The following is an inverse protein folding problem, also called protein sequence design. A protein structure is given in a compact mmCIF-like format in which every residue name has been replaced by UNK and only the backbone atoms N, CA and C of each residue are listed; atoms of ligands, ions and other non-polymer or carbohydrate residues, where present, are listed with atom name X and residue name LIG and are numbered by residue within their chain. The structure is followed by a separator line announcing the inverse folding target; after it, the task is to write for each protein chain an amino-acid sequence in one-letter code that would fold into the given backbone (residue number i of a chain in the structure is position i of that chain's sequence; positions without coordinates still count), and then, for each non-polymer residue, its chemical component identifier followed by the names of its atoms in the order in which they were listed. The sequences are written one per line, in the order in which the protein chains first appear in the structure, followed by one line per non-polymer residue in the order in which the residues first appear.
data_IF_218618657175
#
_entry.id   IF_218618657175
#
_cell.length_a   1.000
_cell.length_b   1.000
_cell.length_c   1.000
_cell.angle_alpha   90.00
_cell.angle_beta   90.00
_cell.angle_gamma   90.00
#
_symmetry.space_group_name_H-M   'P 1'
#
loop_
_entity.id
_entity.type
_entity.pdbx_description
1 polymer ?
#
# COMPACT_ATOMS: atom_id res chain seq x y z
N UNK A 1 8.67 11.56 -16.27
CA UNK A 1 9.23 10.49 -16.37
C UNK A 1 9.92 10.12 -15.43
N UNK A 2 10.98 10.90 -14.63
CA UNK A 2 12.17 10.84 -13.97
C UNK A 2 11.22 10.41 -11.94
N UNK A 3 10.49 11.26 -12.02
CA UNK A 3 9.84 11.18 -10.93
C UNK A 3 8.95 9.53 -10.50
N UNK A 4 8.61 9.02 -11.38
CA UNK A 4 7.79 7.46 -11.36
C UNK A 4 8.65 6.88 -11.60
N UNK A 5 9.66 7.08 -12.25
CA UNK A 5 10.97 5.59 -12.02
C UNK A 5 11.02 5.95 -10.04
N UNK A 6 11.56 7.13 -10.10
CA UNK A 6 12.29 7.04 -8.55
C UNK A 6 11.48 6.19 -7.33
N UNK A 7 10.01 6.89 -7.91
CA UNK A 7 8.78 6.45 -6.91
C UNK A 7 9.14 4.61 -6.75
N UNK A 8 8.94 4.21 -7.98
CA UNK A 8 9.40 2.49 -8.02
C UNK A 8 10.28 1.94 -7.49
N UNK A 9 11.56 2.81 -7.87
CA UNK A 9 12.57 2.45 -7.28
C UNK A 9 12.48 2.28 -5.88
N UNK A 10 12.02 3.34 -5.23
CA UNK A 10 11.84 3.42 -4.00
C UNK A 10 11.34 2.43 -3.04
N UNK A 11 10.22 2.25 -4.61
CA UNK A 11 8.59 1.42 -3.78
C UNK A 11 9.27 -0.32 -3.79
N UNK A 12 10.60 -0.65 -4.82
CA UNK A 12 10.94 -1.97 -4.76
C UNK A 12 12.32 -2.60 -3.45
N UNK A 13 13.07 -1.13 -3.69
CA UNK A 13 13.83 -0.77 -2.51
C UNK A 13 13.60 -1.16 -1.21
N UNK A 14 12.11 -0.24 -0.48
CA UNK A 14 11.67 -0.36 0.52
C UNK A 14 11.02 -1.97 0.56
N UNK A 15 10.33 -2.28 -0.22
CA UNK A 15 9.62 -3.59 0.02
C UNK A 15 10.83 -4.98 0.19
N UNK A 16 11.94 -5.26 -0.82
CA UNK A 16 12.55 -5.96 -0.70
C UNK A 16 13.77 -5.56 0.94
N UNK A 17 13.66 -4.51 1.36
CA UNK A 17 14.45 -4.01 2.99
C UNK A 17 13.45 -4.98 3.75
N UNK A 18 11.95 -4.44 3.62
CA UNK A 18 10.84 -4.85 4.59
C UNK A 18 10.63 -6.85 4.50
N UNK A 19 10.85 -7.12 3.15
CA UNK A 19 10.65 -8.31 3.37
C UNK A 19 12.53 -9.17 4.00
N UNK A 20 13.10 -8.87 3.61
CA UNK A 20 14.37 -9.71 4.08
C UNK A 20 14.45 -9.11 5.60
N UNK A 21 14.57 -7.88 6.20
CA UNK A 21 14.53 -7.33 7.30
C UNK A 21 13.50 -7.26 8.26
N UNK A 22 12.19 -7.54 7.82
CA UNK A 22 10.79 -7.56 8.61
C UNK A 22 10.79 -8.60 9.57
N UNK A 23 11.02 -9.95 9.31
CA UNK A 23 10.73 -11.21 9.72
C UNK A 23 11.83 -10.69 11.60
N UNK A 24 13.15 -10.36 11.48
CA UNK A 24 14.12 -10.21 11.71
C UNK A 24 13.72 -8.87 13.11
N UNK A 25 13.39 -7.95 12.41
CA UNK A 25 12.94 -6.99 13.64
C UNK A 25 11.88 -7.59 14.72
N UNK A 26 10.84 -8.06 13.80
CA UNK A 26 9.30 -8.39 14.46
C UNK A 26 9.88 -9.46 15.06
N UNK A 27 10.76 -10.82 15.01
CA UNK A 27 11.28 -11.28 16.52
C UNK A 27 12.00 -10.90 17.49
N UNK A 28 12.52 -9.78 17.10
CA UNK A 28 13.34 -8.85 18.06
C UNK A 28 12.44 -8.43 18.77
N UNK A 29 11.34 -7.46 18.29
CA UNK A 29 10.46 -6.65 19.90
C UNK A 29 9.33 -7.77 20.12
N UNK A 30 9.43 -8.83 19.52
CA UNK A 30 8.19 -9.86 19.99
C UNK A 30 6.69 -9.24 19.54
N UNK A 31 6.65 -8.98 18.02
CA UNK A 31 5.71 -8.64 17.15
C UNK A 31 5.20 -9.92 16.08
N UNK A 32 4.04 -10.69 15.98
CA UNK A 32 4.09 -11.22 15.49
C UNK A 32 3.22 -10.70 13.90
N UNK A 33 3.15 -11.70 12.85
CA UNK A 33 2.62 -11.49 11.56
C UNK A 33 1.29 -10.88 11.76
N UNK A 34 0.62 -11.51 12.75
CA UNK A 34 -1.07 -11.10 13.23
C UNK A 34 -1.31 -9.70 13.61
N UNK A 35 -0.16 -9.39 14.44
CA UNK A 35 -0.17 -7.97 15.20
C UNK A 35 0.04 -6.57 14.18
N UNK A 36 1.09 -7.22 13.17
CA UNK A 36 0.93 -6.47 11.84
C UNK A 36 0.20 -6.55 10.79
N UNK A 37 -0.92 -7.46 10.37
CA UNK A 37 -2.28 -7.09 9.93
C UNK A 37 -3.27 -6.37 10.72
N UNK A 38 -3.39 -6.60 12.35
CA UNK A 38 -4.26 -5.29 12.68
C UNK A 38 -3.46 -4.20 12.75
N UNK A 39 -2.49 -3.88 12.94
CA UNK A 39 -1.57 -2.23 12.75
C UNK A 39 -1.89 -1.88 11.02
N UNK A 40 -1.69 -2.82 9.89
CA UNK A 40 -1.98 -2.60 8.68
C UNK A 40 -3.05 -2.09 8.54
N UNK A 41 -4.46 -2.65 8.57
CA UNK A 41 -5.94 -2.35 8.84
C UNK A 41 -6.31 -1.38 9.26
N UNK A 42 -5.62 -1.18 10.50
CA UNK A 42 -5.96 0.39 11.15
C UNK A 42 -5.59 1.37 10.35
N UNK A 43 -4.27 1.42 9.63
CA UNK A 43 -3.70 2.32 9.27
C UNK A 43 -4.43 2.38 7.58
N UNK A 44 -5.10 1.54 7.35
CA UNK A 44 -5.69 1.74 5.56
C UNK A 44 -6.87 2.12 6.61
N UNK A 45 -7.71 1.79 7.34
CA UNK A 45 -8.95 2.38 7.70
C UNK A 45 -8.90 3.37 7.80
N UNK A 46 -7.93 4.47 8.18
CA UNK A 46 -7.82 5.68 8.86
C UNK A 46 -7.35 6.43 7.26
N UNK A 47 -6.84 5.69 6.28
CA UNK A 47 -6.17 6.45 4.82
C UNK A 47 -8.12 6.43 4.02
N UNK A 48 -8.91 5.08 4.45
CA UNK A 48 -10.13 5.19 3.89
C UNK A 48 -10.97 5.85 4.24
N UNK A 49 -10.89 6.47 5.53
CA UNK A 49 -12.11 7.19 6.74
C UNK A 49 -12.09 8.61 5.94
N UNK A 50 -10.48 8.62 5.60
CA UNK A 50 -10.11 10.60 5.74
C UNK A 50 -10.30 10.37 3.87
N UNK A 51 -10.21 9.78 3.09
CA UNK A 51 -10.69 10.15 1.68
C UNK A 51 -11.71 9.81 1.52
N UNK A 52 -12.90 9.23 2.22
CA UNK A 52 -14.26 9.48 2.39
C UNK A 52 -14.70 10.67 2.77
N UNK A 53 -14.25 11.38 3.80
CA UNK A 53 -14.92 12.01 4.69
C UNK A 53 -14.11 13.52 3.63
N UNK A 54 -13.07 13.66 3.26
CA UNK A 54 -12.22 14.32 2.23
C UNK A 54 -12.50 14.27 1.21
N UNK A 55 -12.55 13.94 -0.13
CA UNK A 55 -12.41 13.25 -1.22
C UNK A 55 -11.17 14.30 -2.24
N UNK A 56 -9.95 14.07 -2.09
CA UNK A 56 -8.93 14.81 -2.72
C UNK A 56 -7.88 15.45 -1.57
N UNK A 57 -8.25 15.46 -0.18
CA UNK A 57 -7.44 16.36 0.35
C UNK A 57 -5.72 15.42 0.62
N UNK A 58 -5.88 13.65 0.21
CA UNK A 58 -4.32 13.04 0.00
C UNK A 58 -3.77 13.33 -0.79
N UNK A 59 -4.25 14.23 -2.06
CA UNK A 59 -3.61 14.88 -2.91
C UNK A 59 -3.30 16.44 -2.65
N UNK A 60 -4.31 16.94 -1.81
CA UNK A 60 -3.36 18.50 -1.59
C UNK A 60 -2.49 18.79 -0.48
N UNK A 61 -2.71 18.11 0.69
CA UNK A 61 -1.67 18.14 1.81
C UNK A 61 -0.72 17.66 1.54
N UNK A 62 0.64 16.92 0.44
CA UNK A 62 1.51 16.24 0.16
C UNK A 62 2.20 16.28 -0.74
N UNK A 63 1.62 17.82 -1.50
CA UNK A 63 2.74 18.36 -2.40
C UNK A 63 3.06 19.64 -1.74
N UNK A 64 3.28 19.68 -0.75
CA UNK A 64 3.89 20.89 -0.18
C UNK A 64 5.42 20.63 -0.27
N UNK A 65 6.01 20.89 -1.27
CA UNK A 65 7.24 21.64 -1.31
C UNK A 65 7.82 21.81 -0.42
N UNK A 66 9.18 21.19 -0.27
CA UNK A 66 10.53 21.16 0.53
C UNK A 66 11.03 20.09 0.31
N UNK A 67 10.69 19.22 0.75
CA UNK A 67 11.87 17.90 1.40
C UNK A 67 11.33 16.52 0.02
N UNK A 68 12.52 16.67 -0.77
CA UNK A 68 12.70 15.22 -2.04
C UNK A 68 11.48 14.07 -1.76
N UNK A 69 11.12 14.55 -2.80
CA UNK A 69 9.66 14.18 -3.51
C UNK A 69 9.82 12.11 -3.78
N UNK A 70 10.97 11.97 -3.41
CA UNK A 70 11.29 10.36 -3.33
C UNK A 70 10.93 9.51 -2.59
N UNK A 71 10.21 10.44 -1.18
CA UNK A 71 10.26 9.37 0.14
C UNK A 71 7.95 9.36 0.23
N UNK A 72 8.04 10.61 0.71
CA UNK A 72 5.79 10.84 0.50
C UNK A 72 4.94 9.72 -0.17
N UNK A 73 5.15 9.32 -1.65
CA UNK A 73 5.00 9.12 -2.61
C UNK A 73 4.82 7.22 -2.21
N UNK A 74 6.08 6.98 -2.32
CA UNK A 74 6.62 5.58 -2.19
C UNK A 74 5.62 4.78 -1.12
N UNK A 75 6.36 5.49 0.14
CA UNK A 75 5.45 5.15 1.55
C UNK A 75 4.24 6.44 1.98
N UNK A 76 2.73 5.91 1.89
CA UNK A 76 2.22 4.68 1.59
C UNK A 76 1.44 4.34 0.44
N UNK A 77 1.24 5.03 -0.44
CA UNK A 77 0.52 5.04 -2.04
C UNK A 77 0.74 4.06 -2.63
N UNK A 78 2.33 3.21 -2.82
CA UNK A 78 3.04 2.44 -3.55
C UNK A 78 3.05 1.08 -3.13
N UNK A 79 4.03 1.72 -1.84
CA UNK A 79 4.16 0.35 -0.68
C UNK A 79 3.80 0.39 0.56
N UNK A 80 2.08 0.12 0.64
CA UNK A 80 1.31 0.21 1.46
C UNK A 80 1.42 -1.02 2.60
N UNK A 81 0.93 -0.78 3.99
CA UNK A 81 0.43 -1.58 5.00
C UNK A 81 0.16 -3.17 4.49
N UNK A 82 -0.98 -2.94 3.50
CA UNK A 82 -1.61 -4.07 2.28
C UNK A 82 -0.41 -4.72 1.70
N UNK A 83 0.28 -4.26 1.02
CA UNK A 83 1.56 -5.17 0.19
C UNK A 83 2.21 -5.19 0.61
N UNK A 84 2.53 -4.90 2.32
CA UNK A 84 3.71 -5.56 2.87
C UNK A 84 3.03 -6.61 3.95
N UNK A 85 1.86 -6.35 4.23
CA UNK A 85 1.12 -7.49 5.01
C UNK A 85 1.15 -8.53 4.08
N UNK A 86 0.55 -8.64 2.79
CA UNK A 86 0.23 -9.92 1.68
C UNK A 86 1.63 -10.07 1.37
N UNK A 87 3.28 -10.10 1.08
CA UNK A 87 4.09 -10.00 0.93
C UNK A 87 4.65 -10.82 2.06
N UNK A 88 4.18 -10.59 2.93
CA UNK A 88 4.52 -11.80 4.45
C UNK A 88 3.94 -12.73 4.81
N UNK A 89 2.72 -12.55 4.74
CA UNK A 89 1.56 -13.72 3.85
C UNK A 89 2.11 -14.80 3.07
N UNK A 90 2.39 -14.09 1.74
CA UNK A 90 2.59 -15.12 0.54
C UNK A 90 4.47 -15.85 0.82
N UNK A 91 4.77 -14.83 1.94
CA UNK A 91 6.56 -15.44 1.98
C UNK A 91 6.73 -16.84 2.54
N UNK A 92 5.29 -16.52 3.72
CA UNK A 92 5.35 -18.29 4.70
C UNK A 92 4.63 -18.75 4.18
N UNK A 93 3.53 -19.12 2.89
CA UNK A 93 3.38 -19.92 2.31
C UNK A 93 4.21 -20.34 1.01
N UNK A 94 4.57 -19.51 0.31
CA UNK A 94 5.20 -19.75 -0.65
C UNK A 94 6.58 -19.52 -1.40
N UNK A 95 7.31 -18.95 -0.24
CA UNK A 95 8.92 -18.85 -0.20
C UNK A 95 8.98 -17.32 -0.82
N UNK A 96 10.40 -16.80 -1.49
CA UNK A 96 10.75 -15.82 -1.46
C UNK A 96 10.23 -15.61 -3.49
N UNK A 97 10.11 -16.75 -3.90
CA UNK A 97 10.30 -16.65 -5.52
C UNK A 97 8.75 -15.74 -6.39
N UNK A 98 7.86 -16.51 -5.52
CA UNK A 98 6.10 -16.32 -6.03
C UNK A 98 6.05 -14.86 -5.49
N UNK A 99 6.24 -14.43 -4.66
CA UNK A 99 5.64 -13.18 -3.69
C UNK A 99 6.73 -12.17 -4.29
N UNK A 100 7.75 -12.34 -4.86
CA UNK A 100 8.90 -11.84 -5.88
C UNK A 100 8.51 -10.94 -6.96
N UNK A 101 7.82 -12.46 -7.76
CA UNK A 101 7.41 -12.06 -9.12
C UNK A 101 6.22 -11.12 -8.94
N UNK A 102 5.35 -11.71 -7.93
CA UNK A 102 3.99 -10.16 -7.56
C UNK A 102 4.44 -9.20 -7.36
N UNK A 103 5.03 -9.11 -7.07
CA UNK A 103 5.67 -7.69 -6.39
C UNK A 103 6.16 -6.61 -7.94
N UNK A 104 7.11 -7.16 -8.48
CA UNK A 104 7.85 -6.84 -9.93
C UNK A 104 6.56 -6.87 -10.62
N UNK A 105 5.40 -7.93 -10.80
CA UNK A 105 4.09 -7.37 -11.68
C UNK A 105 2.99 -6.10 -11.55
N UNK A 106 3.42 -5.97 -10.21
CA UNK A 106 2.54 -5.33 -9.11
C UNK A 106 2.63 -3.95 -9.82
N UNK A 107 4.19 -3.56 -9.51
CA UNK A 107 5.24 -2.39 -10.10
C UNK A 107 4.89 -2.12 -11.21
N UNK A 108 5.24 -3.38 -11.80
CA UNK A 108 4.58 -3.19 -13.79
C UNK A 108 3.08 -2.22 -13.96
N UNK A 109 2.74 -2.97 -12.99
CA UNK A 109 1.33 -2.25 -13.10
C UNK A 109 1.03 -0.79 -13.03
N UNK A 110 1.34 -0.69 -11.81
CA UNK A 110 1.58 0.35 -11.39
C UNK A 110 2.46 1.46 -12.28
N UNK A 111 3.14 1.06 -13.12
CA UNK A 111 4.30 2.40 -13.81
C UNK A 111 3.66 2.75 -15.19
N UNK A 112 2.97 1.39 -15.24
CA UNK A 112 1.77 1.81 -17.28
C UNK A 112 0.70 2.86 -16.44
N UNK A 113 0.20 2.49 -15.17
CA UNK A 113 -1.22 3.43 -14.74
C UNK A 113 -0.84 4.54 -14.68
N UNK A 114 0.28 5.05 -13.89
CA UNK A 114 0.88 6.13 -13.86
C UNK A 114 1.53 6.69 -15.23
N UNK A 115 2.00 6.22 -15.64
CA UNK A 115 2.42 6.68 -17.56
C UNK A 115 1.23 7.08 -18.12
N UNK A 116 0.14 6.46 -17.87
CA UNK A 116 -0.81 6.43 -18.84
C UNK A 116 -2.25 7.64 -18.06
N UNK A 117 -1.62 8.21 -17.13
CA UNK A 117 -2.69 8.73 -15.99
C UNK A 117 -3.20 10.10 -16.69
N UNK A 118 -2.24 10.70 -17.56
CA UNK A 118 -2.52 11.53 -18.44
C UNK A 118 -4.26 11.35 -19.40
N UNK A 119 -3.77 10.48 -19.69
CA UNK A 119 -4.97 9.08 -20.48
C UNK A 119 -6.34 9.11 -20.17
N UNK A 120 -6.05 7.81 -18.91
CA UNK A 120 -6.85 8.04 -17.90
C UNK A 120 -7.94 9.31 -17.48
N UNK A 121 -7.41 9.84 -17.09
CA UNK A 121 -7.88 11.51 -16.87
C UNK A 121 -8.76 12.35 -17.82
N UNK A 122 -7.92 11.96 -19.10
CA UNK A 122 -9.11 12.52 -20.47
C UNK A 122 -10.34 11.28 -20.40
N UNK A 123 -9.72 10.53 -20.51
CA UNK A 123 -11.06 9.27 -20.76
C UNK A 123 -12.47 9.12 -19.26
N UNK A 124 -12.20 9.07 -18.43
CA UNK A 124 -12.99 8.95 -17.28
C UNK A 124 -13.67 10.57 -16.60
N UNK A 125 -12.44 12.07 -17.39
CA UNK A 125 -13.22 12.95 -16.60
C UNK A 125 -12.79 12.87 -14.92
N UNK A 126 -12.98 14.26 -14.03
CA UNK A 126 -13.14 14.89 -12.96
C UNK A 126 -13.77 14.00 -12.24
N UNK A 127 -15.66 13.72 -12.64
CA UNK A 127 -16.79 13.34 -11.81
C UNK A 127 -16.42 11.96 -11.87
N UNK A 128 -15.96 11.19 -13.02
CA UNK A 128 -15.67 9.41 -13.08
C UNK A 128 -14.42 9.33 -12.03
N UNK A 129 -13.09 10.03 -11.91
CA UNK A 129 -12.05 10.24 -10.84
C UNK A 129 -12.36 9.83 -9.59
N UNK A 130 -13.13 11.00 -9.25
CA UNK A 130 -14.37 11.35 -7.78
C UNK A 130 -14.68 10.01 -7.54
N UNK A 131 -16.08 9.37 -8.35
CA UNK A 131 -16.36 8.62 -8.13
C UNK A 131 -15.63 7.21 -7.90
N UNK A 132 -15.08 6.68 -8.85
CA UNK A 132 -13.70 5.65 -8.28
C UNK A 132 -13.31 5.93 -7.14
N UNK A 133 -12.56 7.25 -7.00
CA UNK A 133 -12.01 7.23 -5.67
C UNK A 133 -12.40 6.60 -4.56
N UNK A 134 -13.97 7.18 -4.30
CA UNK A 134 -14.67 7.24 -3.62
C UNK A 134 -14.96 5.53 -2.97
N UNK A 135 -15.34 4.89 -4.53
CA UNK A 135 -15.29 3.54 -4.44
C UNK A 135 -14.31 2.29 -3.86
N UNK A 136 -13.03 2.88 -4.41
CA UNK A 136 -11.75 2.70 -4.19
C UNK A 136 -11.31 2.46 -2.49
N UNK A 137 -12.15 4.11 -1.89
CA UNK A 137 -11.72 4.07 -0.17
C UNK A 137 -13.03 3.07 0.22
N UNK A 138 -14.03 2.89 0.28
CA UNK A 138 -14.78 2.25 0.74
C UNK A 138 -14.31 0.44 0.27
N UNK A 139 -13.76 0.29 -0.84
CA UNK A 139 -13.16 -1.39 -0.89
C UNK A 139 -11.96 -1.19 0.06
N UNK A 140 -11.00 -0.03 0.37
CA UNK A 140 -9.80 -0.10 1.04
C UNK A 140 -10.59 -0.51 2.72
N UNK A 141 -11.78 0.08 3.05
CA UNK A 141 -11.84 0.02 4.52
C UNK A 141 -12.55 -1.21 4.41
N UNK A 142 -12.42 -2.14 3.75
CA UNK A 142 -13.38 -3.15 3.55
C UNK A 142 -12.15 -4.40 3.37
N UNK A 143 -11.11 -4.07 3.19
CA UNK A 143 -9.86 -4.80 3.38
C UNK A 143 -9.47 -4.20 4.42
N UNK A 144 -9.42 -3.68 5.13
CA UNK A 144 -8.66 -2.96 6.42
C UNK A 144 -9.36 -3.93 7.78
N UNK A 145 -10.75 -4.26 7.19
CA UNK A 145 -11.60 -4.28 8.64
C UNK A 145 -11.44 -5.94 8.39
N UNK A 146 -11.49 -6.72 7.04
CA UNK A 146 -10.75 -8.01 6.87
C UNK A 146 -9.61 -8.07 7.30
N UNK A 147 -8.42 -7.40 7.41
CA UNK A 147 -7.18 -7.48 7.69
C UNK A 147 -7.08 -7.39 9.89
N UNK A 148 -7.64 -6.59 10.25
CA UNK A 148 -7.91 -6.39 11.30
C UNK A 148 -9.05 -7.65 12.30
N UNK A 149 -9.71 -8.27 11.56
CA UNK A 149 -10.61 -9.12 11.55
C UNK A 149 -9.91 -10.52 11.74
N UNK A 150 -8.91 -11.00 10.54
CA UNK A 150 -8.41 -12.16 10.78
C UNK A 150 -7.26 -12.18 11.84
N UNK A 151 -6.33 -10.90 11.71
CA UNK A 151 -5.73 -10.83 12.67
C UNK A 151 -5.98 -11.04 14.21
N UNK A 152 -7.07 -10.49 14.53
CA UNK A 152 -7.50 -10.75 15.80
C UNK A 152 -7.84 -12.22 15.77
N UNK A 153 -8.79 -12.80 15.24
CA UNK A 153 -8.98 -14.34 14.74
C UNK A 153 -8.22 -15.06 15.12
N UNK A 154 -6.98 -14.72 14.55
CA UNK A 154 -5.70 -15.90 14.42
C UNK A 154 -5.23 -15.48 15.70
N UNK A 155 -4.73 -14.35 16.39
CA UNK A 155 -4.40 -14.57 17.79
C UNK A 155 -5.30 -14.87 18.90
N UNK A 156 -6.60 -15.18 18.91
CA UNK A 156 -7.42 -15.82 19.92
C UNK A 156 -7.12 -17.21 19.71
N UNK A 157 -6.93 -17.63 18.54
CA UNK A 157 -6.97 -19.19 18.22
C UNK A 157 -6.01 -19.73 18.48
N UNK A 158 -4.52 -18.75 18.65
CA UNK A 158 -3.35 -19.31 19.16
C UNK A 158 -3.19 -20.13 20.52
#
# INVERSE_FOLDING_TARGET
ATIIKQSIITALAVSIAFVTAGEIVFRQIGVTVDDFKIAGGLVLLIIAVLEIVHPGTLKEKRVDRTTIGVVPIAVPMIVGPALLTTLIVLLEHYGILIPFIGLVANLGVVWIAFTKASTIHRLIGKTGILAISKLMAILLASIAVMMIRIGIMNTIRQ
#
